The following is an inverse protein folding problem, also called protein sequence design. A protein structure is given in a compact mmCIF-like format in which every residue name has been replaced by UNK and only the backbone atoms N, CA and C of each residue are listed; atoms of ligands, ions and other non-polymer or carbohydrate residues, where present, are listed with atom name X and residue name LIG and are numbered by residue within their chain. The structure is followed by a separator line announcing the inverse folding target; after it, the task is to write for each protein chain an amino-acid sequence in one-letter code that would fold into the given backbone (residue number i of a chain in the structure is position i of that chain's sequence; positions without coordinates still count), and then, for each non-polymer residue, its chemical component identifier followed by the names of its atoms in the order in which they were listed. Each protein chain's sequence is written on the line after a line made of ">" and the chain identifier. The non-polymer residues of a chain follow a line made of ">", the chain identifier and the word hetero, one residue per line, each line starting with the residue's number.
data_IF_734238982026
#
_entry.id   IF_734238982026
#
_cell.length_a   1.000
_cell.length_b   1.000
_cell.length_c   1.000
_cell.angle_alpha   90.00
_cell.angle_beta   90.00
_cell.angle_gamma   90.00
#
_symmetry.space_group_name_H-M   'P 1'
#
loop_
_entity.id
_entity.type
_entity.pdbx_description
1 polymer ?
#
# COMPACT_ATOMS: atom_id res chain seq x y z
N UNK A 1 -27.65 0.11 10.86
CA UNK A 1 -27.56 0.18 8.85
C UNK A 1 -28.90 -0.14 8.84
N UNK A 2 -29.72 0.65 7.98
CA UNK A 2 -30.87 0.13 7.46
C UNK A 2 -30.94 -0.12 5.95
N UNK A 3 -31.54 -1.20 6.17
CA UNK A 3 -32.24 -1.83 4.40
C UNK A 3 -33.37 -1.94 4.47
N UNK A 4 -33.95 -2.46 3.12
CA UNK A 4 -35.12 -1.80 2.43
C UNK A 4 -35.21 -2.90 1.04
N UNK A 5 -36.28 -3.44 0.93
CA UNK A 5 -36.78 -4.59 -0.15
C UNK A 5 -37.65 -4.51 -0.76
N UNK A 6 -37.37 -3.90 -1.89
CA UNK A 6 -38.70 -3.46 -2.56
C UNK A 6 -38.62 -4.10 -4.07
N UNK A 7 -39.50 -5.45 -3.54
CA UNK A 7 -39.49 -5.94 -4.63
C UNK A 7 -38.42 -6.74 -5.68
N UNK A 8 -37.83 -6.14 -6.20
CA UNK A 8 -36.14 -7.39 -6.92
C UNK A 8 -35.23 -6.07 -6.33
N UNK A 9 -35.58 -4.39 -6.01
CA UNK A 9 -34.78 -3.64 -5.88
C UNK A 9 -34.55 -4.02 -4.19
N UNK A 10 -32.34 -4.05 -3.91
CA UNK A 10 -32.03 -3.87 -2.52
C UNK A 10 -31.38 -2.71 -2.56
N UNK A 11 -32.01 -2.43 -1.31
CA UNK A 11 -31.30 -0.51 -0.99
C UNK A 11 -30.85 -0.59 -0.14
N UNK A 12 -29.81 -0.05 0.46
CA UNK A 12 -28.93 0.19 1.80
C UNK A 12 -28.45 1.32 2.06
N UNK A 13 -28.71 1.92 3.32
CA UNK A 13 -28.15 3.15 3.70
C UNK A 13 -27.44 2.98 4.87
N UNK A 14 -26.03 3.41 5.29
CA UNK A 14 -25.43 3.60 6.43
C UNK A 14 -25.38 4.36 7.36
N UNK A 15 -25.88 4.56 8.45
CA UNK A 15 -25.96 5.77 9.49
C UNK A 15 -25.43 4.93 10.54
N UNK A 16 -23.74 5.72 10.70
CA UNK A 16 -23.13 5.52 12.29
C UNK A 16 -23.46 6.81 13.10
N UNK A 17 -23.61 5.55 14.21
CA UNK A 17 -23.88 6.97 15.60
C UNK A 17 -22.48 6.86 16.24
N UNK A 18 -21.86 7.76 16.96
CA UNK A 18 -20.41 8.20 17.10
C UNK A 18 -20.81 7.49 18.33
N UNK A 19 -20.83 7.90 19.97
CA UNK A 19 -20.91 6.71 20.88
C UNK A 19 -22.33 5.62 20.55
N UNK A 20 -22.48 4.81 21.27
CA UNK A 20 -24.00 3.58 21.60
C UNK A 20 -24.45 4.33 22.20
N UNK A 21 -25.71 4.08 21.03
CA UNK A 21 -27.37 5.11 20.38
C UNK A 21 -27.32 4.70 21.72
N UNK A 22 -28.52 5.25 22.60
CA UNK A 22 -29.97 4.84 23.31
C UNK A 22 -31.18 4.34 22.90
N UNK A 23 -31.98 3.65 23.28
CA UNK A 23 -33.30 2.96 22.40
C UNK A 23 -33.87 4.74 21.78
N UNK A 24 -34.04 5.14 22.70
CA UNK A 24 -34.89 7.03 22.60
C UNK A 24 -34.60 7.12 21.46
N UNK A 25 -33.24 7.53 21.49
CA UNK A 25 -32.17 8.56 20.26
C UNK A 25 -32.37 7.78 18.98
N UNK A 26 -32.69 6.66 19.17
CA UNK A 26 -32.86 5.37 17.91
C UNK A 26 -33.97 5.91 17.18
N UNK A 27 -34.88 5.50 18.28
CA UNK A 27 -36.72 6.00 18.11
C UNK A 27 -36.64 7.49 17.42
N UNK A 28 -36.57 8.55 18.04
CA UNK A 28 -36.26 9.76 17.64
C UNK A 28 -35.95 10.17 16.05
N UNK A 29 -34.68 9.03 15.94
CA UNK A 29 -33.87 8.84 14.69
C UNK A 29 -34.80 8.59 13.66
N UNK A 30 -35.30 7.55 14.00
CA UNK A 30 -36.33 6.98 12.88
C UNK A 30 -37.67 7.78 12.48
N UNK A 31 -37.76 8.82 13.28
CA UNK A 31 -39.48 9.16 13.23
C UNK A 31 -39.39 10.39 12.62
N UNK A 32 -37.67 10.93 12.68
CA UNK A 32 -37.37 12.45 12.10
C UNK A 32 -36.74 12.12 10.95
N UNK A 33 -35.59 11.42 11.07
CA UNK A 33 -34.64 11.49 9.89
C UNK A 33 -34.47 10.51 9.25
N UNK A 34 -35.41 9.27 9.17
CA UNK A 34 -35.73 8.00 8.25
C UNK A 34 -36.44 8.51 6.91
N UNK A 35 -36.97 9.33 6.68
CA UNK A 35 -37.13 10.08 5.49
C UNK A 35 -36.45 10.36 4.81
N UNK A 36 -35.44 10.97 5.48
CA UNK A 36 -34.14 11.90 4.33
C UNK A 36 -32.96 11.15 4.41
N UNK A 37 -33.08 9.92 4.88
CA UNK A 37 -31.89 8.73 4.04
C UNK A 37 -31.40 8.81 2.56
N UNK A 38 -30.89 8.64 2.45
CA UNK A 38 -30.75 8.25 0.63
C UNK A 38 -30.04 7.16 0.76
N UNK A 39 -31.60 5.99 0.32
CA UNK A 39 -31.07 4.80 0.43
C UNK A 39 -29.91 4.58 -1.27
N UNK A 40 -29.43 3.55 -1.28
CA UNK A 40 -28.19 3.13 -2.44
C UNK A 40 -28.72 1.80 -2.96
N UNK A 41 -29.26 1.89 -3.58
CA UNK A 41 -29.52 0.39 -4.44
C UNK A 41 -28.71 -0.09 -5.01
N UNK A 42 -28.35 -1.65 -4.92
CA UNK A 42 -27.67 -2.07 -6.06
C UNK A 42 -29.19 -2.42 -6.47
N UNK A 43 -29.06 -1.80 -7.76
CA UNK A 43 -30.47 -2.88 -9.27
C UNK A 43 -29.52 -4.51 -8.68
N UNK A 44 -30.42 -5.43 -8.48
CA UNK A 44 -29.88 -6.77 -9.11
C UNK A 44 -30.16 -7.01 -10.06
N UNK A 45 -29.98 -6.19 -11.13
CA UNK A 45 -29.54 -6.53 -12.75
C UNK A 45 -28.03 -7.16 -12.89
N UNK A 46 -28.29 -8.12 -13.03
CA UNK A 46 -27.14 -9.31 -14.11
C UNK A 46 -26.49 -8.13 -14.81
N UNK A 47 -25.24 -8.49 -14.22
CA UNK A 47 -24.11 -8.19 -15.38
C UNK A 47 -23.01 -7.21 -14.48
N UNK A 48 -22.07 -8.28 -13.54
CA UNK A 48 -20.82 -7.90 -13.34
C UNK A 48 -19.93 -8.23 -14.75
N UNK A 49 -20.21 -8.17 -15.84
CA UNK A 49 -19.45 -8.10 -17.15
C UNK A 49 -19.14 -6.79 -17.43
N UNK A 50 -19.08 -5.96 -17.43
CA UNK A 50 -18.98 -4.49 -17.31
C UNK A 50 -17.26 -4.24 -16.61
N UNK A 51 -17.23 -5.23 -16.09
CA UNK A 51 -15.36 -4.56 -14.89
C UNK A 51 -14.43 -5.03 -15.13
N UNK A 52 -14.44 -6.32 -15.68
CA UNK A 52 -13.52 -7.27 -16.32
C UNK A 52 -13.54 -7.41 -18.01
N UNK A 53 -12.63 -6.02 -18.44
CA UNK A 53 -12.04 -6.78 -19.61
C UNK A 53 -11.59 -7.68 -19.59
N UNK A 54 -12.27 -8.36 -20.01
CA UNK A 54 -11.61 -10.32 -20.27
C UNK A 54 -10.19 -10.11 -21.40
N UNK A 55 -9.34 -10.63 -21.15
CA UNK A 55 -8.15 -9.87 -21.32
C UNK A 55 -7.79 -11.27 -23.32
N UNK A 56 -7.27 -10.48 -24.24
CA UNK A 56 -7.78 -10.89 -25.23
C UNK A 56 -6.46 -12.34 -25.05
N UNK A 57 -7.72 -13.76 -25.74
CA UNK A 57 -6.82 -15.30 -24.95
C UNK A 57 -5.60 -14.82 -25.52
N UNK A 58 -5.03 -14.40 -26.52
CA UNK A 58 -3.47 -14.64 -27.19
C UNK A 58 -2.71 -13.78 -26.81
N UNK A 59 -2.98 -12.87 -25.49
CA UNK A 59 -2.40 -11.92 -24.57
C UNK A 59 -2.58 -12.83 -22.71
N UNK A 60 -3.58 -13.30 -22.69
CA UNK A 60 -3.42 -14.43 -21.39
C UNK A 60 -2.58 -15.48 -21.56
N UNK A 61 -2.68 -16.31 -23.00
CA UNK A 61 -1.47 -17.29 -23.35
C UNK A 61 -0.38 -16.61 -23.34
N UNK A 62 0.19 -15.45 -23.68
CA UNK A 62 1.12 -14.79 -24.14
C UNK A 62 1.93 -14.67 -22.20
N UNK A 63 0.86 -14.05 -21.51
CA UNK A 63 1.34 -14.07 -20.14
C UNK A 63 1.69 -15.03 -19.47
N UNK A 64 0.62 -16.24 -19.81
CA UNK A 64 0.94 -17.68 -19.23
C UNK A 64 2.66 -18.53 -19.70
N UNK A 65 2.58 -18.14 -20.57
CA UNK A 65 3.76 -18.69 -21.58
C UNK A 65 5.43 -17.77 -21.38
N UNK A 66 4.68 -16.43 -20.70
CA UNK A 66 5.86 -15.74 -19.80
C UNK A 66 6.53 -16.66 -18.63
N UNK A 67 5.09 -16.52 -17.76
CA UNK A 67 5.24 -16.86 -16.27
C UNK A 67 5.86 -18.63 -16.58
N UNK A 68 5.16 -19.14 -17.51
CA UNK A 68 5.68 -21.13 -17.53
C UNK A 68 6.72 -21.45 -18.29
N UNK A 69 7.08 -20.27 -19.63
CA UNK A 69 8.47 -20.04 -19.80
C UNK A 69 9.33 -19.89 -19.16
N UNK A 70 9.93 -21.27 -18.30
CA UNK A 70 10.63 -21.44 -17.49
C UNK A 70 11.46 -19.70 -17.32
N UNK A 71 12.09 -19.65 -16.22
CA UNK A 71 13.40 -18.54 -16.08
C UNK A 71 13.96 -19.64 -16.89
N UNK A 72 14.91 -19.26 -17.86
CA UNK A 72 15.69 -19.87 -18.48
C UNK A 72 16.66 -20.31 -17.18
N UNK A 73 16.98 -21.03 -16.64
CA UNK A 73 17.74 -21.23 -15.30
C UNK A 73 19.14 -21.58 -16.37
N UNK A 74 19.62 -19.96 -15.93
CA UNK A 74 21.26 -20.32 -16.81
C UNK A 74 21.55 -21.43 -15.37
N UNK A 75 22.64 -22.08 -16.23
CA UNK A 75 23.35 -23.28 -15.76
C UNK A 75 23.54 -23.26 -13.80
N UNK A 76 23.30 -23.76 -13.24
CA UNK A 76 23.87 -24.26 -11.56
C UNK A 76 24.76 -22.28 -11.10
N UNK A 77 25.59 -22.37 -11.47
CA UNK A 77 26.67 -21.49 -11.55
C UNK A 77 26.25 -20.08 -11.94
N UNK A 78 25.45 -19.56 -13.07
CA UNK A 78 24.69 -18.42 -13.68
C UNK A 78 23.80 -17.80 -12.64
N UNK A 79 23.91 -18.32 -11.94
CA UNK A 79 22.27 -18.32 -10.79
C UNK A 79 23.67 -17.84 -9.61
N UNK A 80 24.31 -18.93 -9.18
CA UNK A 80 25.14 -18.89 -7.89
C UNK A 80 26.31 -17.26 -8.17
N UNK A 81 26.32 -16.98 -9.38
CA UNK A 81 27.57 -16.33 -10.08
C UNK A 81 26.34 -14.35 -9.17
N UNK A 82 25.05 -14.56 -10.03
CA UNK A 82 24.33 -13.55 -9.64
C UNK A 82 23.94 -12.98 -8.33
N UNK A 83 23.60 -14.26 -7.51
CA UNK A 83 23.29 -14.25 -6.08
C UNK A 83 24.81 -13.53 -5.75
N UNK A 84 25.72 -13.79 -6.02
CA UNK A 84 27.14 -13.44 -5.28
C UNK A 84 27.25 -11.84 -5.63
N UNK A 85 27.36 -11.72 -7.02
CA UNK A 85 27.37 -10.84 -7.45
C UNK A 85 26.55 -9.25 -6.50
N UNK A 86 25.07 -9.68 -6.25
CA UNK A 86 23.76 -8.82 -5.26
C UNK A 86 24.27 -8.69 -4.12
N UNK A 87 25.07 -9.74 -3.07
CA UNK A 87 25.07 -9.82 -1.99
C UNK A 87 26.72 -8.90 -2.25
N UNK A 88 27.40 -8.44 -2.76
CA UNK A 88 29.07 -7.78 -3.02
C UNK A 88 28.22 -6.34 -3.12
N UNK A 89 27.70 -6.20 -4.24
CA UNK A 89 26.69 -5.04 -4.19
C UNK A 89 26.06 -4.38 -2.70
N UNK A 90 25.88 -5.15 -2.32
CA UNK A 90 25.24 -4.44 -0.49
C UNK A 90 26.43 -4.39 0.21
N UNK A 91 27.15 -5.27 0.35
CA UNK A 91 28.40 -5.18 1.31
C UNK A 91 28.97 -3.77 0.68
N UNK A 92 29.43 -3.84 -0.80
CA UNK A 92 30.30 -2.47 -0.66
C UNK A 92 29.19 -1.55 -0.62
N UNK A 93 28.25 -0.98 -0.65
CA UNK A 93 27.16 0.11 -0.32
C UNK A 93 27.13 0.28 1.20
N UNK A 94 27.20 -1.29 2.32
CA UNK A 94 27.08 -1.07 3.45
C UNK A 94 28.62 0.12 3.86
N UNK A 95 29.74 -0.80 3.61
CA UNK A 95 31.49 -0.04 3.69
C UNK A 95 31.14 1.20 3.28
N UNK A 96 30.70 1.76 1.71
CA UNK A 96 31.24 2.91 1.12
C UNK A 96 30.51 3.92 2.08
N UNK A 97 29.10 3.55 2.94
CA UNK A 97 28.46 4.40 3.64
C UNK A 97 28.88 4.46 4.95
N UNK A 98 29.02 3.32 5.76
CA UNK A 98 30.49 3.83 6.68
C UNK A 98 31.15 4.17 6.94
N UNK A 99 31.84 4.40 5.78
CA UNK A 99 33.54 5.02 5.57
C UNK A 99 33.19 6.67 5.74
N UNK A 100 31.95 6.93 4.67
CA UNK A 100 31.62 8.53 4.52
C UNK A 100 30.96 8.80 6.21
N UNK A 101 30.70 7.67 6.99
CA UNK A 101 29.86 8.61 7.97
C UNK A 101 31.30 8.43 9.05
N UNK A 102 32.24 8.38 9.17
CA UNK A 102 32.82 7.97 9.48
C UNK A 102 33.67 9.27 9.80
N UNK A 103 34.23 9.83 8.23
CA UNK A 103 35.00 11.16 7.59
C UNK A 103 34.18 12.18 7.96
N UNK A 104 32.52 11.87 8.09
CA UNK A 104 31.56 13.51 8.37
C UNK A 104 32.10 13.20 9.91
N UNK A 105 31.75 12.26 10.84
CA UNK A 105 32.34 12.63 12.22
C UNK A 105 33.29 13.08 12.61
N UNK A 106 34.74 13.20 11.73
CA UNK A 106 36.06 12.99 12.07
C UNK A 106 35.91 14.38 11.77
N UNK A 107 35.19 14.87 10.69
CA UNK A 107 35.57 16.37 9.98
C UNK A 107 34.52 17.47 10.67
N UNK A 108 34.22 16.73 11.52
CA UNK A 108 33.07 17.49 12.33
C UNK A 108 33.75 17.79 13.73
N UNK A 109 34.17 16.77 14.37
CA UNK A 109 34.91 16.81 15.40
C UNK A 109 36.00 18.03 15.62
N UNK A 110 36.41 17.64 14.22
CA UNK A 110 37.77 18.84 14.29
C UNK A 110 37.37 20.62 13.24
N UNK A 111 36.25 20.34 13.10
CA UNK A 111 35.82 21.69 13.01
C UNK A 111 34.78 22.28 14.82
N UNK A 112 34.55 21.49 15.37
CA UNK A 112 33.99 21.74 16.47
C UNK A 112 35.83 22.15 17.40
N UNK A 113 36.19 21.98 17.13
CA UNK A 113 37.35 21.82 18.03
C UNK A 113 38.15 22.85 17.74
N UNK A 114 38.22 22.96 16.27
CA UNK A 114 38.78 24.22 15.96
C UNK A 114 37.88 26.08 16.28
N UNK A 115 36.77 25.72 16.47
CA UNK A 115 35.56 26.14 16.65
C UNK A 115 36.33 26.92 18.29
N UNK A 116 36.17 26.02 19.31
CA UNK A 116 36.77 25.79 20.70
C UNK A 116 37.91 26.74 20.74
N UNK A 117 38.77 26.69 20.12
CA UNK A 117 40.16 27.61 19.97
C UNK A 117 40.39 28.79 19.69
N UNK A 118 39.30 28.97 18.80
CA UNK A 118 39.26 30.23 18.41
C UNK A 118 38.38 31.28 19.60
N UNK A 119 37.67 30.65 20.47
CA UNK A 119 36.70 31.23 21.18
C UNK A 119 37.32 31.15 22.30
N UNK A 120 38.73 30.72 22.59
CA UNK A 120 39.52 30.62 24.20
C UNK A 120 40.11 31.39 23.67
N UNK A 121 40.54 32.32 22.87
CA UNK A 121 41.09 33.51 22.75
C UNK A 121 42.43 33.24 22.77
N UNK A 122 43.32 34.48 21.77
CA UNK A 122 45.04 34.45 22.12
C UNK A 122 44.98 36.13 21.90
#
# INVERSE_FOLDING_TARGET
>A
MFEEHEGKSYSVSKVTFGAEPKDEEIYEFILTKYNKLKFVGAIMEKENSYLIKKENPKRLQRKIKRETKEQGIGTKAQVALKEQYENNKLEKKKHTKLQRSIEESEKFKLKQSKRKEKHKGH
#
